data_IF_123159526250
#
_entry.id   IF_123159526250
#
_cell.length_a   1.000
_cell.length_b   1.000
_cell.length_c   1.000
_cell.angle_alpha   90.00
_cell.angle_beta   90.00
_cell.angle_gamma   90.00
#
_symmetry.space_group_name_H-M   'P 1'
#
loop_
_entity.id
_entity.type
_entity.pdbx_description
1 polymer ?
#
# COMPACT_ATOMS: atom_id res chain seq x y z
N UNK A 1 -14.44 -7.56 7.86
CA UNK A 1 -14.70 -6.15 8.55
C UNK A 1 -13.91 -5.30 7.47
N UNK A 2 -14.89 -4.07 7.12
CA UNK A 2 -13.96 -3.43 6.38
C UNK A 2 -14.12 -1.99 6.27
N UNK A 3 -12.88 -1.96 5.59
CA UNK A 3 -12.19 -0.22 5.87
C UNK A 3 -11.89 0.50 4.91
N UNK A 4 -12.44 1.96 4.80
CA UNK A 4 -12.32 2.45 3.65
C UNK A 4 -11.37 3.59 3.79
N UNK A 5 -10.60 3.47 2.66
CA UNK A 5 -9.06 4.50 2.82
C UNK A 5 -9.47 6.07 2.97
N UNK A 6 -10.95 6.56 2.42
CA UNK A 6 -11.38 7.73 2.43
C UNK A 6 -12.16 7.96 4.00
N UNK A 7 -11.84 7.08 4.90
CA UNK A 7 -12.11 7.01 6.31
C UNK A 7 -10.83 7.52 7.15
N UNK A 8 -9.91 7.70 6.63
CA UNK A 8 -8.42 8.29 6.78
C UNK A 8 -7.75 9.34 5.80
N UNK A 9 -9.19 10.09 5.15
CA UNK A 9 -8.99 11.25 4.41
C UNK A 9 -8.46 12.34 4.52
N UNK A 10 -8.28 12.69 6.44
CA UNK A 10 -7.77 13.64 7.19
C UNK A 10 -6.62 13.72 7.23
N UNK A 11 -5.68 12.58 6.89
CA UNK A 11 -4.64 12.18 6.97
C UNK A 11 -3.78 12.46 5.69
N UNK A 12 -4.49 13.02 4.53
CA UNK A 12 -4.23 13.18 3.17
C UNK A 12 -3.01 14.75 2.63
N UNK A 13 -1.71 14.47 2.83
CA UNK A 13 -1.51 15.72 2.13
C UNK A 13 -1.13 16.18 0.66
N UNK A 14 -2.08 17.17 0.13
CA UNK A 14 -1.85 16.96 -0.78
C UNK A 14 -2.57 16.32 -1.37
N UNK A 15 -2.05 15.95 -2.65
CA UNK A 15 -2.39 14.47 -2.89
C UNK A 15 -1.86 12.91 -2.77
N UNK A 16 -0.87 13.06 -1.35
CA UNK A 16 -0.14 11.79 -0.75
C UNK A 16 -1.32 11.24 -0.27
N UNK A 17 -1.15 10.02 -0.43
CA UNK A 17 -2.49 9.26 0.04
C UNK A 17 -1.47 8.23 1.33
N UNK A 18 0.32 8.28 1.33
CA UNK A 18 0.84 7.23 1.80
C UNK A 18 0.57 7.51 3.54
N UNK A 19 0.35 8.61 3.95
CA UNK A 19 -0.02 8.30 5.55
C UNK A 19 -1.51 7.68 5.77
N UNK A 20 -2.39 8.24 5.13
CA UNK A 20 -3.15 7.84 5.72
C UNK A 20 -3.77 6.26 5.31
N UNK A 21 -3.13 5.38 3.71
CA UNK A 21 -3.04 3.95 3.72
C UNK A 21 -2.32 3.84 4.74
N UNK A 22 -1.21 4.32 5.77
CA UNK A 22 -0.37 3.82 6.66
C UNK A 22 -1.00 3.34 7.79
N UNK A 23 -2.35 4.22 8.36
CA UNK A 23 -2.68 4.34 9.56
C UNK A 23 -3.95 3.32 9.28
N UNK A 24 -4.92 3.11 7.98
CA UNK A 24 -5.58 2.22 7.30
C UNK A 24 -5.10 0.44 7.34
N UNK A 25 -4.04 0.45 6.94
CA UNK A 25 -3.50 -0.66 7.17
C UNK A 25 -3.23 -0.82 8.36
N UNK A 26 -2.41 -0.54 9.35
CA UNK A 26 -2.54 -0.04 10.94
C UNK A 26 -3.59 -1.15 11.02
N UNK A 27 -5.21 -0.27 11.28
CA UNK A 27 -6.08 -0.84 11.39
C UNK A 27 -6.58 -2.27 11.13
N UNK A 28 -6.52 -2.67 9.43
CA UNK A 28 -6.58 -3.91 8.94
C UNK A 28 -5.62 -5.07 9.80
N UNK A 29 -4.67 -4.34 10.04
CA UNK A 29 -3.53 -5.39 11.45
C UNK A 29 -4.55 -5.66 12.44
N UNK A 30 -4.96 -4.45 12.90
CA UNK A 30 -5.96 -5.29 14.26
C UNK A 30 -7.14 -6.48 14.17
N UNK A 31 -7.73 -6.23 12.83
CA UNK A 31 -8.77 -6.96 12.58
C UNK A 31 -8.26 -7.90 11.67
N UNK A 32 -7.86 -9.46 11.58
CA UNK A 32 -7.80 -10.61 11.12
C UNK A 32 -8.48 -10.71 9.89
N UNK A 33 -8.47 -11.00 8.60
CA UNK A 33 -9.59 -11.68 7.61
C UNK A 33 -10.34 -9.66 7.47
N UNK A 34 -10.09 -8.93 7.00
CA UNK A 34 -10.19 -7.28 6.57
C UNK A 34 -10.44 -7.48 5.28
N UNK A 35 -11.28 -6.25 4.46
CA UNK A 35 -11.07 -5.75 3.80
C UNK A 35 -10.28 -4.47 3.41
N UNK A 36 -9.52 -4.02 2.53
CA UNK A 36 -9.30 -2.28 2.84
C UNK A 36 -9.55 -2.28 1.01
N UNK A 37 -10.45 -1.21 1.04
CA UNK A 37 -11.30 -0.32 -0.13
C UNK A 37 -10.20 0.56 -0.34
N UNK A 38 -9.74 0.74 -1.75
CA UNK A 38 -9.13 1.67 -1.72
C UNK A 38 -10.11 3.06 -2.08
N UNK A 39 -11.53 2.81 -2.76
CA UNK A 39 -12.41 3.80 -3.07
C UNK A 39 -12.29 4.10 -4.32
N UNK A 40 -11.49 4.01 -5.06
CA UNK A 40 -11.36 3.65 -6.48
C UNK A 40 -10.60 5.26 -6.70
N UNK A 41 -10.95 5.60 -8.18
CA UNK A 41 -10.24 7.23 -8.55
C UNK A 41 -9.28 7.28 -8.36
N UNK A 42 -7.88 8.30 -8.78
CA UNK A 42 -6.85 8.17 -8.71
C UNK A 42 -5.71 8.14 -7.28
N UNK A 43 -4.91 8.05 -6.38
CA UNK A 43 -4.64 7.68 -5.71
C UNK A 43 -2.79 8.12 -5.59
N UNK A 44 -2.27 8.96 -5.10
CA UNK A 44 -1.08 9.04 -5.45
C UNK A 44 -0.46 8.65 -4.40
N UNK A 45 0.99 8.18 -4.35
CA UNK A 45 2.16 7.93 -3.28
C UNK A 45 3.53 8.08 -3.16
N UNK A 46 3.36 8.66 -2.11
CA UNK A 46 5.31 8.97 -1.89
C UNK A 46 5.74 8.58 -0.95
N UNK A 47 7.70 9.15 -1.19
CA UNK A 47 8.55 8.05 -0.24
C UNK A 47 7.96 8.72 0.96
N UNK A 48 7.75 9.58 1.67
CA UNK A 48 7.71 10.89 2.98
C UNK A 48 7.14 9.71 3.83
N UNK A 49 6.68 8.95 3.64
CA UNK A 49 5.44 8.00 4.43
C UNK A 49 5.99 6.74 4.76
N UNK A 50 6.43 6.16 3.48
CA UNK A 50 6.53 4.91 3.34
C UNK A 50 7.43 4.22 4.37
N UNK A 51 7.02 2.89 4.38
CA UNK A 51 7.85 2.32 5.39
C UNK A 51 9.17 1.72 5.12
N UNK A 52 10.45 1.81 5.64
CA UNK A 52 11.41 1.56 5.84
C UNK A 52 11.89 0.29 5.59
N UNK A 53 12.70 -0.64 5.23
CA UNK A 53 13.43 -1.86 5.40
C UNK A 53 14.53 -2.13 4.46
N UNK A 54 15.00 -3.15 5.14
CA UNK A 54 16.02 -3.74 4.02
C UNK A 54 15.70 -5.09 3.75
N UNK A 55 15.26 -5.18 2.60
CA UNK A 55 15.18 -6.36 1.78
C UNK A 55 15.99 -6.88 0.45
N UNK A 56 16.32 -8.13 0.39
CA UNK A 56 16.66 -9.21 -0.62
C UNK A 56 16.00 -10.28 -1.41
N UNK A 57 15.44 -9.17 -2.44
CA UNK A 57 14.58 -9.25 -3.25
C UNK A 57 15.37 -10.32 -4.37
N UNK A 58 15.44 -11.53 -4.88
CA UNK A 58 15.81 -12.17 -5.63
C UNK A 58 16.03 -11.51 -7.01
N UNK A 59 17.03 -11.76 -7.82
CA UNK A 59 17.15 -11.15 -9.38
C UNK A 59 16.68 -9.52 -9.24
N UNK A 60 16.85 -8.55 -7.95
CA UNK A 60 16.80 -7.39 -8.19
C UNK A 60 17.97 -6.77 -7.12
N UNK A 61 17.99 -5.53 -7.07
CA UNK A 61 18.95 -4.84 -6.32
C UNK A 61 18.47 -4.95 -4.82
N UNK A 62 19.30 -5.70 -3.90
CA UNK A 62 19.77 -5.76 -2.38
C UNK A 62 19.56 -3.89 -2.06
N UNK A 63 18.89 -4.19 -0.62
CA UNK A 63 19.07 -3.54 0.40
C UNK A 63 18.23 -2.48 0.59
N UNK A 64 18.25 -1.32 1.24
CA UNK A 64 16.99 -0.32 1.54
C UNK A 64 15.95 0.20 0.59
N UNK A 65 14.75 -0.30 1.27
CA UNK A 65 13.44 -0.42 0.61
C UNK A 65 12.54 0.71 0.82
N UNK A 66 12.19 1.81 0.49
CA UNK A 66 10.45 2.36 0.60
C UNK A 66 9.55 1.58 0.08
N UNK A 67 8.91 1.24 1.04
CA UNK A 67 7.42 0.48 0.64
C UNK A 67 6.30 1.18 1.03
N UNK A 68 5.43 0.89 -0.10
CA UNK A 68 4.20 2.13 0.19
C UNK A 68 2.79 1.35 0.56
N UNK A 69 3.02 0.09 0.22
CA UNK A 69 1.94 -1.59 0.78
C UNK A 69 2.70 -2.39 1.60
N UNK A 70 3.29 -2.00 2.85
CA UNK A 70 4.25 -2.98 3.45
C UNK A 70 2.94 -4.04 4.05
N UNK A 71 2.24 -4.93 3.41
CA UNK A 71 1.88 -6.29 3.76
C UNK A 71 2.65 -7.12 4.62
N UNK A 72 3.24 -6.92 5.45
CA UNK A 72 4.04 -7.66 6.37
C UNK A 72 2.97 -8.34 7.40
N UNK A 73 3.56 -9.73 8.02
CA UNK A 73 2.78 -10.30 8.98
C UNK A 73 0.81 -10.26 9.16
N UNK A 74 0.53 -10.07 8.30
CA UNK A 74 -0.74 -10.34 7.83
C UNK A 74 -1.52 -11.92 7.56
N UNK A 75 -2.91 -11.82 8.31
CA UNK A 75 -3.37 -13.49 8.66
C UNK A 75 -4.64 -12.95 7.78
N UNK A 76 -5.01 -13.00 6.57
CA UNK A 76 -6.02 -12.75 5.86
C UNK A 76 -6.06 -11.28 5.64
N UNK A 77 -5.86 -10.50 4.51
CA UNK A 77 -6.08 -9.52 4.27
C UNK A 77 -6.63 -8.89 2.61
N UNK A 78 -7.67 -8.57 2.61
CA UNK A 78 -7.64 -7.77 0.73
C UNK A 78 -7.34 -6.54 0.73
N UNK A 79 -7.03 -6.10 -0.31
CA UNK A 79 -6.70 -4.88 -0.20
C UNK A 79 -7.74 -4.58 -2.15
N UNK A 80 -8.60 -3.91 -2.12
CA UNK A 80 -9.82 -4.07 -3.23
C UNK A 80 -9.67 -2.46 -3.53
N UNK A 81 -8.95 -2.28 -5.19
CA UNK A 81 -8.74 -0.90 -4.96
C UNK A 81 -10.33 -0.08 -5.66
N UNK A 82 -11.72 -1.26 -5.67
CA UNK A 82 -12.62 -0.65 -6.22
C UNK A 82 -12.24 -0.06 -7.98
N UNK A 83 -11.26 -0.19 -8.37
CA UNK A 83 -11.46 0.53 -10.12
C UNK A 83 -10.08 1.49 -9.98
N UNK A 84 -9.68 1.20 -8.37
CA UNK A 84 -8.40 2.06 -8.26
C UNK A 84 -6.93 2.69 -9.31
N UNK A 85 -6.42 3.62 -9.74
CA UNK A 85 -5.45 3.98 -10.49
C UNK A 85 -4.09 4.29 -9.05
N UNK A 86 -3.51 3.74 -9.26
CA UNK A 86 -2.47 3.62 -8.09
C UNK A 86 -1.09 4.42 -8.79
N UNK A 87 -0.78 5.53 -8.81
CA UNK A 87 0.27 6.62 -8.84
C UNK A 87 1.55 6.52 -8.20
N UNK A 88 2.81 5.83 -8.36
CA UNK A 88 3.93 6.11 -7.45
C UNK A 88 4.72 6.94 -8.03
N UNK A 89 5.27 8.33 -6.81
CA UNK A 89 6.44 8.68 -7.26
C UNK A 89 7.63 8.57 -6.75
N UNK A 90 8.89 8.71 -7.51
CA UNK A 90 9.92 8.34 -7.25
C UNK A 90 10.37 6.90 -6.59
N UNK A 91 11.56 6.50 -6.30
CA UNK A 91 12.21 5.03 -6.05
C UNK A 91 11.36 4.83 -4.97
N UNK A 92 10.45 3.89 -5.46
CA UNK A 92 9.42 3.17 -4.00
C UNK A 92 8.81 2.35 -4.55
N UNK A 93 8.80 1.37 -3.68
CA UNK A 93 8.37 -0.22 -4.01
C UNK A 93 7.35 -0.40 -3.59
N UNK A 94 5.91 -0.68 -4.32
CA UNK A 94 4.27 -0.22 -4.61
C UNK A 94 4.22 -1.51 -3.40
N UNK A 95 4.19 -2.86 -3.46
CA UNK A 95 3.73 -3.78 -2.41
C UNK A 95 4.85 -4.66 -2.22
N UNK A 96 5.03 -5.29 -0.72
CA UNK A 96 5.80 -5.93 -0.11
C UNK A 96 5.01 -6.83 0.23
N UNK A 97 4.61 -7.86 0.30
CA UNK A 97 4.42 -9.22 0.78
C UNK A 97 5.06 -9.90 1.48
N UNK A 98 5.00 -9.94 2.90
CA UNK A 98 6.23 -10.71 3.37
C UNK A 98 5.43 -11.37 5.12
N UNK A 99 6.35 -12.40 5.13
CA UNK A 99 5.54 -13.19 6.34
C UNK A 99 3.93 -13.03 6.24
N UNK A 100 3.04 -13.11 5.14
CA UNK A 100 2.09 -12.63 5.25
C UNK A 100 1.27 -14.10 4.76
N UNK A 101 0.05 -14.55 5.17
CA UNK A 101 -0.97 -15.44 4.56
C UNK A 101 -2.06 -15.27 4.45
N UNK A 102 -2.55 -15.25 3.62
CA UNK A 102 -4.19 -15.34 2.88
C UNK A 102 -4.45 -13.82 2.06
N UNK A 103 -3.15 -13.45 1.57
CA UNK A 103 -3.64 -11.86 0.82
C UNK A 103 -4.26 -11.99 -0.24
N UNK A 104 -5.52 -11.42 -0.44
CA UNK A 104 -5.80 -11.02 -2.12
C UNK A 104 -5.66 -9.04 -2.39
N UNK A 105 -4.94 -8.93 -3.56
CA UNK A 105 -5.18 -7.71 -3.87
C UNK A 105 -5.52 -7.82 -5.43
N UNK A 106 -6.78 -6.93 -5.84
CA UNK A 106 -7.58 -6.93 -6.64
C UNK A 106 -8.38 -5.71 -7.33
N UNK A 107 -8.75 -4.98 -8.55
CA UNK A 107 -8.94 -4.77 -8.97
C UNK A 107 -8.44 -2.63 -8.72
N UNK A 108 -7.19 -2.73 -9.56
CA UNK A 108 -6.46 -1.48 -9.08
C UNK A 108 -5.33 -1.79 -10.71
N UNK A 109 -4.65 -0.59 -10.78
CA UNK A 109 -3.78 -0.57 -11.83
C UNK A 109 -3.22 -0.02 -10.95
N UNK A 110 -1.24 -0.21 -11.46
CA UNK A 110 -0.44 0.35 -10.61
C UNK A 110 0.39 1.52 -11.87
N UNK A 111 0.83 2.31 -11.85
CA UNK A 111 1.68 2.85 -12.99
C UNK A 111 2.67 4.17 -12.06
N UNK A 112 4.10 4.38 -12.98
CA UNK A 112 4.92 5.73 -12.17
C UNK A 112 4.72 6.51 -13.05
N UNK A 113 4.96 7.93 -12.14
CA UNK A 113 4.85 9.06 -13.54
C UNK A 113 6.34 9.05 -14.16
N UNK A 114 6.87 8.25 -13.48
CA UNK A 114 8.52 8.18 -14.69
C UNK A 114 9.19 6.84 -14.33
N UNK A 115 9.18 6.39 -15.72
CA UNK A 115 9.74 5.22 -16.31
C UNK A 115 11.01 4.72 -15.58
N UNK A 116 11.64 3.62 -14.67
CA UNK A 116 12.86 3.15 -14.64
C UNK A 116 13.98 3.46 -15.72
#
# INVERSE_FOLDING_TARGET
>A
MDFHLRDFARLVEGDDWTLALREALHQCRLHPGCTLHLDGGVKHFRKKYAAEHEYFISNNDMGHKYIVFPVIGFDGLTIDGDGADLRFHGTVNPFVIDQSNDVTLRNFSVDYDHPF
#
